data_IF_960848406817
#
_entry.id   IF_960848406817
#
_cell.length_a   1.000
_cell.length_b   1.000
_cell.length_c   1.000
_cell.angle_alpha   90.00
_cell.angle_beta   90.00
_cell.angle_gamma   90.00
#
_symmetry.space_group_name_H-M   'P 1'
#
loop_
_entity.id
_entity.type
_entity.pdbx_description
1 polymer ?
#
# COMPACT_ATOMS: atom_id res chain seq x y z
N UNK A 1 8.67 -17.28 9.15
CA UNK A 1 8.83 -16.43 8.09
C UNK A 1 8.90 -14.83 8.63
N UNK A 2 9.94 -14.42 8.93
CA UNK A 2 10.01 -12.70 9.65
C UNK A 2 9.28 -11.98 8.87
N UNK A 3 8.37 -11.06 9.44
CA UNK A 3 7.47 -10.40 8.42
C UNK A 3 8.58 -9.00 8.53
N UNK A 4 8.10 -8.51 7.03
CA UNK A 4 8.66 -7.12 6.83
C UNK A 4 8.20 -6.08 7.50
N UNK A 5 8.94 -4.84 7.69
CA UNK A 5 8.71 -3.42 7.67
C UNK A 5 8.78 -2.36 6.82
N UNK A 6 7.60 -1.73 5.89
CA UNK A 6 7.60 -0.73 5.43
C UNK A 6 7.63 0.63 5.92
N UNK A 7 8.06 1.97 5.71
CA UNK A 7 7.32 3.12 5.90
C UNK A 7 7.10 3.66 4.59
N UNK A 8 5.96 4.87 4.85
CA UNK A 8 5.61 6.01 4.00
C UNK A 8 5.71 7.72 5.06
N UNK A 9 6.89 7.88 4.18
CA UNK A 9 6.87 9.54 4.64
C UNK A 9 5.91 10.14 3.92
N UNK A 10 5.12 10.71 4.45
CA UNK A 10 3.79 11.56 4.26
C UNK A 10 3.94 13.32 4.12
N UNK A 11 3.66 13.52 2.95
CA UNK A 11 3.88 15.27 3.12
C UNK A 11 2.05 15.69 2.61
N UNK A 12 2.13 17.02 3.21
CA UNK A 12 0.97 17.99 2.46
C UNK A 12 1.65 19.16 1.74
N UNK A 13 1.47 19.92 1.05
CA UNK A 13 1.83 20.80 0.62
C UNK A 13 3.09 20.81 0.74
N UNK A 14 3.99 19.80 0.28
CA UNK A 14 5.39 19.40 -0.32
C UNK A 14 6.12 19.52 1.58
N UNK A 15 5.72 19.74 2.46
CA UNK A 15 5.71 19.77 4.28
C UNK A 15 6.00 18.01 4.55
N UNK A 16 7.16 17.89 5.36
CA UNK A 16 6.90 16.27 5.93
C UNK A 16 5.81 16.48 7.10
N UNK A 17 4.60 15.69 7.17
CA UNK A 17 3.94 15.71 7.94
C UNK A 17 3.95 14.17 9.00
N UNK A 18 4.50 13.39 8.58
CA UNK A 18 4.49 12.04 9.56
C UNK A 18 5.38 11.25 8.57
N UNK A 19 6.05 9.98 9.14
CA UNK A 19 6.46 8.80 8.61
C UNK A 19 5.96 8.43 9.55
N UNK A 20 5.30 6.60 8.79
CA UNK A 20 3.83 5.91 8.83
C UNK A 20 4.45 4.56 8.57
N UNK A 21 5.07 3.33 10.02
CA UNK A 21 5.65 2.56 9.53
C UNK A 21 4.58 1.25 9.64
N UNK A 22 4.42 0.24 8.53
CA UNK A 22 3.62 -0.74 8.68
C UNK A 22 4.31 -2.18 8.75
N UNK A 23 4.11 -3.26 9.73
CA UNK A 23 4.26 -4.65 9.48
C UNK A 23 3.73 -5.35 8.40
N UNK A 24 4.16 -6.01 7.33
CA UNK A 24 3.58 -6.98 6.45
C UNK A 24 3.45 -8.38 6.77
N UNK A 25 1.69 -8.60 6.72
CA UNK A 25 1.48 -10.34 7.45
C UNK A 25 2.40 -11.53 6.36
N UNK A 26 3.34 -11.64 5.97
CA UNK A 26 3.70 -12.32 4.54
C UNK A 26 4.00 -13.65 5.84
N UNK A 27 3.50 -13.90 6.99
CA UNK A 27 3.33 -15.02 7.25
C UNK A 27 1.99 -15.75 7.05
N UNK A 28 1.24 -14.61 6.45
CA UNK A 28 -0.17 -14.58 6.53
C UNK A 28 -0.83 -15.31 5.10
N UNK A 29 0.01 -14.09 4.43
CA UNK A 29 -0.34 -13.44 2.59
C UNK A 29 0.76 -13.24 2.44
N UNK A 30 1.85 -13.68 2.00
CA UNK A 30 3.48 -13.68 1.10
C UNK A 30 2.93 -13.12 0.48
N UNK A 31 2.34 -13.52 -0.69
CA UNK A 31 2.41 -12.84 -2.46
C UNK A 31 1.70 -11.22 -2.14
N UNK A 32 0.91 -10.77 -1.23
CA UNK A 32 0.15 -9.61 -1.24
C UNK A 32 1.11 -8.68 -0.27
N UNK A 33 1.99 -9.81 0.28
CA UNK A 33 3.17 -8.51 1.34
C UNK A 33 3.91 -8.84 0.35
N UNK A 34 4.36 -9.52 -0.51
CA UNK A 34 5.67 -9.22 -1.39
C UNK A 34 5.52 -8.44 -2.21
N UNK A 35 4.14 -7.79 -2.66
CA UNK A 35 3.46 -7.06 -4.17
C UNK A 35 3.67 -5.58 -3.26
N UNK A 36 3.25 -5.40 -1.74
CA UNK A 36 2.96 -4.14 -1.27
C UNK A 36 4.93 -4.02 -1.43
N UNK A 37 5.31 -4.74 -0.65
CA UNK A 37 6.78 -4.47 -0.20
C UNK A 37 7.62 -3.93 -1.41
N UNK A 38 7.71 -4.72 -2.17
CA UNK A 38 8.38 -4.57 -3.94
C UNK A 38 7.86 -2.87 -4.43
N UNK A 39 6.40 -2.43 -4.13
CA UNK A 39 5.88 -1.44 -4.24
C UNK A 39 6.56 0.11 -3.78
N UNK A 40 6.75 -0.91 -2.65
CA UNK A 40 7.32 0.35 -1.65
C UNK A 40 8.69 0.39 -1.72
N UNK A 41 9.90 0.13 -2.32
CA UNK A 41 10.88 -0.25 -2.40
C UNK A 41 11.42 0.74 -3.22
N UNK A 42 10.14 0.39 -4.94
CA UNK A 42 10.36 0.52 -6.34
C UNK A 42 11.13 0.04 -7.19
N UNK A 43 11.58 -0.97 -6.60
CA UNK A 43 12.76 -2.44 -7.16
C UNK A 43 12.15 -2.75 -8.46
N UNK A 44 11.34 -2.64 -9.12
CA UNK A 44 10.84 -2.82 -10.30
C UNK A 44 10.45 -1.85 -11.44
N UNK A 45 10.99 -1.09 -10.89
CA UNK A 45 10.97 0.90 -11.69
C UNK A 45 9.96 1.75 -11.53
N UNK A 46 8.67 0.98 -10.82
CA UNK A 46 7.71 1.25 -10.32
C UNK A 46 6.98 1.31 -9.11
N UNK A 47 6.37 2.05 -8.01
CA UNK A 47 5.91 2.02 -6.80
C UNK A 47 4.86 3.12 -6.45
N UNK A 48 5.26 2.93 -5.17
CA UNK A 48 4.29 4.38 -4.47
C UNK A 48 4.87 5.40 -3.69
N UNK A 49 6.57 6.36 -4.34
CA UNK A 49 7.02 6.85 -4.40
C UNK A 49 6.08 7.85 -4.92
N UNK A 50 5.92 8.92 -4.70
CA UNK A 50 5.58 10.47 -5.20
C UNK A 50 4.16 9.93 -5.57
N UNK A 51 2.98 9.07 -5.32
CA UNK A 51 1.81 9.09 -5.34
C UNK A 51 0.94 9.55 -4.51
N UNK A 52 -0.10 9.44 -4.57
CA UNK A 52 -1.00 10.77 -3.74
C UNK A 52 -2.07 9.86 -2.99
N UNK A 53 -2.76 10.40 -1.58
CA UNK A 53 -3.88 9.84 -1.10
C UNK A 53 -4.67 10.55 -1.95
N UNK A 54 -5.30 9.79 -3.48
CA UNK A 54 -6.49 10.53 -4.13
C UNK A 54 -8.06 10.60 -2.87
N UNK A 55 -8.09 9.71 -2.30
CA UNK A 55 -9.60 9.71 -1.90
C UNK A 55 -9.23 9.73 -0.36
N UNK A 56 -9.98 10.23 0.56
CA UNK A 56 -9.94 10.72 2.02
C UNK A 56 -11.36 10.37 2.75
N UNK A 57 -11.71 9.61 3.69
CA UNK A 57 -12.98 9.52 4.06
C UNK A 57 -12.87 9.74 6.08
N UNK A 58 -13.13 10.80 6.24
CA UNK A 58 -12.85 10.61 7.79
C UNK A 58 -14.15 9.72 8.20
N UNK A 59 -13.30 8.87 9.12
CA UNK A 59 -13.82 8.49 9.79
C UNK A 59 -14.01 6.65 9.22
N UNK A 60 -13.72 6.63 8.36
CA UNK A 60 -13.52 5.39 7.84
C UNK A 60 -12.53 5.27 6.82
N UNK A 61 -11.03 5.95 6.06
CA UNK A 61 -10.17 5.00 5.33
C UNK A 61 -9.38 6.05 4.32
N UNK A 62 -7.91 6.29 4.42
CA UNK A 62 -7.34 6.88 3.45
C UNK A 62 -6.91 5.49 2.16
N UNK A 63 -7.25 6.35 1.10
CA UNK A 63 -7.02 5.36 -0.48
C UNK A 63 -6.13 6.09 -0.88
N UNK A 64 -5.19 5.13 -1.72
CA UNK A 64 -3.97 5.41 -2.39
C UNK A 64 -4.05 4.87 -3.99
N UNK A 65 -2.59 4.20 -3.77
CA UNK A 65 -1.83 3.07 -5.17
C UNK A 65 -1.85 3.33 -6.27
N UNK A 66 -3.21 4.65 -6.94
CA UNK A 66 -3.21 4.17 -8.08
C UNK A 66 -1.86 5.04 -8.70
N UNK A 67 -0.93 5.09 -8.93
CA UNK A 67 0.18 5.45 -9.22
C UNK A 67 0.52 5.78 -11.07
N UNK A 68 -1.00 5.34 -11.68
CA UNK A 68 -0.89 5.51 -13.22
C UNK A 68 -1.53 6.44 -13.26
N UNK A 69 -2.66 6.64 -13.28
CA UNK A 69 -3.55 7.27 -13.37
C UNK A 69 -4.34 8.68 -12.33
N UNK A 70 -3.68 8.22 -11.01
CA UNK A 70 -3.85 9.59 -9.90
C UNK A 70 -5.46 9.58 -9.61
N UNK A 71 -6.18 8.85 -9.76
CA UNK A 71 -7.73 9.09 -9.90
C UNK A 71 -8.58 7.20 -9.52
N UNK A 72 -7.69 6.76 -9.21
CA UNK A 72 -8.68 5.55 -8.86
C UNK A 72 -8.97 4.77 -9.50
N UNK A 73 -8.33 4.54 -10.82
CA UNK A 73 -8.90 3.73 -11.90
C UNK A 73 -7.71 3.03 -12.23
N UNK A 74 -6.28 3.32 -12.29
CA UNK A 74 -5.45 2.66 -12.13
C UNK A 74 -4.43 1.80 -11.22
N UNK A 75 -3.15 1.80 -11.43
CA UNK A 75 -2.43 1.30 -10.66
C UNK A 75 -2.10 -0.68 -11.14
N UNK A 76 -0.91 -0.67 -10.73
CA UNK A 76 -0.70 -2.15 -11.30
C UNK A 76 0.10 -3.02 -10.46
N UNK A 77 0.04 -4.08 -10.16
CA UNK A 77 1.02 -5.05 -9.44
C UNK A 77 2.40 -6.12 -9.91
N UNK A 78 3.25 -6.11 -8.95
CA UNK A 78 4.34 -6.72 -9.28
C UNK A 78 3.65 -7.90 -10.26
N UNK A 79 3.06 -8.49 -10.14
CA UNK A 79 2.57 -9.75 -10.70
C UNK A 79 1.68 -9.51 -12.39
N UNK A 80 1.50 -8.45 -12.50
CA UNK A 80 0.60 -7.55 -13.69
C UNK A 80 -0.56 -6.84 -13.38
N UNK A 81 -1.56 -6.28 -14.17
CA UNK A 81 -2.08 -5.94 -14.01
C UNK A 81 -3.38 -5.96 -12.79
N UNK A 82 -3.43 -7.42 -12.28
CA UNK A 82 -4.20 -8.00 -11.52
C UNK A 82 -4.12 -9.41 -10.60
N UNK A 83 -3.80 -9.84 -9.56
CA UNK A 83 -3.45 -10.81 -9.21
C UNK A 83 -4.76 -11.24 -8.26
N UNK A 84 -4.90 -12.44 -8.33
CA UNK A 84 -6.02 -13.28 -7.14
C UNK A 84 -6.79 -13.29 -6.12
N UNK A 85 -7.19 -12.87 -5.07
CA UNK A 85 -7.40 -12.93 -3.85
C UNK A 85 -6.83 -14.25 -3.32
N UNK A 86 -5.95 -13.82 -2.23
CA UNK A 86 -4.65 -15.08 -2.02
C UNK A 86 -5.65 -15.46 -1.04
N UNK A 87 -5.62 -14.72 0.56
CA UNK A 87 -7.06 -15.78 1.55
C UNK A 87 -7.60 -14.74 2.36
N UNK A 88 -8.25 -14.99 2.82
CA UNK A 88 -8.86 -13.82 4.29
C UNK A 88 -9.27 -14.50 5.11
N UNK A 89 -8.15 -14.35 5.70
CA UNK A 89 -7.51 -14.84 7.39
C UNK A 89 -7.96 -13.65 8.52
N UNK A 90 -7.32 -12.72 8.06
CA UNK A 90 -7.52 -11.68 8.48
C UNK A 90 -8.97 -10.77 8.71
N UNK A 91 -9.22 -9.90 9.49
CA UNK A 91 -10.76 -9.58 9.93
C UNK A 91 -9.98 -7.91 9.92
N UNK A 92 -11.13 -7.28 9.06
CA UNK A 92 -10.88 -5.30 9.54
C UNK A 92 -11.39 -5.36 10.97
N UNK A 93 -10.88 -5.82 11.95
CA UNK A 93 -11.60 -5.64 13.51
C UNK A 93 -11.27 -4.33 13.74
N UNK A 94 -10.50 -3.42 13.64
CA UNK A 94 -10.94 -1.79 14.24
C UNK A 94 -12.02 -1.15 13.76
N UNK A 95 -13.26 -1.56 14.60
CA UNK A 95 -14.13 -0.25 14.99
C UNK A 95 -13.04 1.33 15.29
N UNK A 96 -13.73 2.13 14.61
CA UNK A 96 -13.63 3.39 14.45
C UNK A 96 -13.93 4.11 15.85
#
# INVERSE_FOLDING_TARGET
MVNPTRFFEITVDSKLLKCVSFELFADKVPKTAENFSALSTGEKGFGYKGSCFHRIIPGFMYQGEDFTRHIGTGGKSIHGEKFDDEKFILKHSCLW
#
